data_IF_389503935802
#
_entry.id   IF_389503935802
#
_cell.length_a   1.000
_cell.length_b   1.000
_cell.length_c   1.000
_cell.angle_alpha   90.00
_cell.angle_beta   90.00
_cell.angle_gamma   90.00
#
_symmetry.space_group_name_H-M   'P 1'
#
loop_
_entity.id
_entity.type
_entity.pdbx_description
1 polymer ?
#
# COMPACT_ATOMS: atom_id res chain seq x y z
N UNK A 1 11.24 8.87 -2.18
CA UNK A 1 11.31 7.58 -1.71
C UNK A 1 9.75 8.07 -1.41
N UNK A 2 8.36 6.81 -1.67
CA UNK A 2 7.46 7.41 -1.12
C UNK A 2 7.13 7.45 0.78
N UNK A 3 7.00 8.39 1.01
CA UNK A 3 6.95 8.68 2.19
C UNK A 3 5.47 8.20 2.94
N UNK A 4 5.58 6.99 3.81
CA UNK A 4 4.62 6.42 4.31
C UNK A 4 4.62 6.45 5.90
N UNK A 5 3.18 7.64 6.18
CA UNK A 5 3.16 7.77 7.37
C UNK A 5 2.62 6.43 8.84
N UNK A 6 2.97 5.25 8.02
CA UNK A 6 2.53 4.35 8.58
C UNK A 6 1.20 3.63 9.18
N UNK A 7 0.24 4.56 8.68
CA UNK A 7 -1.18 4.62 8.97
C UNK A 7 -1.81 2.93 9.11
N UNK A 8 -1.19 2.07 8.14
CA UNK A 8 -1.81 0.79 7.66
C UNK A 8 -2.57 0.96 7.19
N UNK A 9 -3.88 1.71 6.38
CA UNK A 9 -4.81 1.70 5.57
C UNK A 9 -4.15 1.03 4.48
N UNK A 10 -3.71 0.92 3.61
CA UNK A 10 -3.54 0.01 2.56
C UNK A 10 -3.09 -1.37 2.95
N UNK A 11 -2.82 -1.64 4.34
CA UNK A 11 -2.92 -3.08 4.46
C UNK A 11 -4.68 -3.44 4.89
N UNK A 12 -5.19 -2.60 5.86
CA UNK A 12 -6.61 -3.01 5.75
C UNK A 12 -7.66 -3.22 5.34
N UNK A 13 -7.56 -2.24 3.72
CA UNK A 13 -8.30 -2.02 2.72
C UNK A 13 -7.22 -3.00 1.22
N UNK A 14 -7.23 -3.86 1.15
CA UNK A 14 -6.59 -4.88 0.17
C UNK A 14 -7.62 -5.34 -0.78
N UNK A 15 -8.72 -5.26 -0.59
CA UNK A 15 -9.57 -5.57 -1.48
C UNK A 15 -9.69 -5.01 -2.96
N UNK A 16 -9.63 -5.72 -4.16
CA UNK A 16 -9.66 -5.05 -5.47
C UNK A 16 -8.03 -4.83 -5.60
N UNK A 17 -7.14 -5.41 -5.27
CA UNK A 17 -5.76 -5.80 -5.33
C UNK A 17 -5.65 -6.99 -5.66
N UNK A 18 -5.71 -7.91 -6.59
CA UNK A 18 -5.25 -8.90 -7.26
C UNK A 18 -4.31 -9.92 -7.00
N UNK A 19 -3.41 -9.50 -6.81
CA UNK A 19 -1.78 -9.68 -6.30
C UNK A 19 -1.67 -10.06 -5.09
N UNK A 20 -2.86 -9.44 -4.51
CA UNK A 20 -2.94 -9.63 -2.65
C UNK A 20 -4.59 -10.67 -2.29
N UNK A 21 -4.97 -11.31 -2.76
CA UNK A 21 -6.11 -11.85 -3.32
C UNK A 21 -5.62 -13.05 -1.46
N UNK A 22 -4.81 -13.69 -2.34
CA UNK A 22 -4.39 -15.15 -1.24
C UNK A 22 -3.63 -13.96 0.60
N UNK A 23 -3.82 -12.76 0.44
CA UNK A 23 -3.15 -12.34 1.90
C UNK A 23 -4.50 -11.91 2.59
N UNK A 24 -5.97 -11.74 2.03
CA UNK A 24 -6.83 -11.14 2.27
C UNK A 24 -7.72 -12.22 3.73
N UNK A 25 -8.18 -11.24 4.10
CA UNK A 25 -8.38 -12.19 5.31
C UNK A 25 -10.59 -11.77 5.32
N UNK A 26 -11.20 -12.28 5.67
CA UNK A 26 -12.59 -11.89 5.71
C UNK A 26 -13.01 -10.22 6.10
N UNK A 27 -12.34 -9.67 6.63
CA UNK A 27 -12.30 -8.28 6.75
C UNK A 27 -11.74 -6.98 5.72
N UNK A 28 -10.86 -7.99 4.43
CA UNK A 28 -10.73 -6.91 4.12
C UNK A 28 -9.61 -6.65 4.03
N UNK A 29 -8.60 -7.10 5.30
CA UNK A 29 -7.53 -6.57 5.85
C UNK A 29 -6.42 -7.86 5.29
N UNK A 30 -5.42 -7.50 5.55
CA UNK A 30 -3.97 -8.22 4.80
C UNK A 30 -3.49 -9.04 6.28
N UNK A 31 -3.91 -10.59 6.21
CA UNK A 31 -3.34 -11.29 7.30
C UNK A 31 -1.39 -11.26 8.13
N UNK A 32 -0.93 -10.42 7.20
CA UNK A 32 0.51 -10.27 7.72
C UNK A 32 0.16 -8.55 8.31
N UNK A 33 -0.92 -7.80 8.39
CA UNK A 33 -1.03 -6.58 8.86
C UNK A 33 -0.96 -7.02 10.77
N UNK A 34 -0.18 -6.19 11.27
CA UNK A 34 -0.58 -6.00 13.31
C UNK A 34 -1.37 -4.75 13.61
N UNK A 35 -2.65 -5.18 13.50
CA UNK A 35 -3.29 -4.23 13.81
C UNK A 35 -3.27 -3.46 15.36
N UNK A 36 -2.21 -3.86 16.13
CA UNK A 36 -2.24 -3.21 17.36
C UNK A 36 -1.20 -2.21 16.67
N UNK A 37 -0.21 -2.23 16.05
CA UNK A 37 1.05 -1.45 15.65
C UNK A 37 0.76 -0.62 14.29
N UNK A 38 -0.42 -1.12 13.66
CA UNK A 38 -0.73 -0.58 12.50
C UNK A 38 0.82 -1.52 11.37
N UNK A 39 1.43 -1.83 11.74
CA UNK A 39 2.41 -2.30 11.11
C UNK A 39 2.43 -3.69 9.84
N UNK A 40 3.23 -3.94 9.24
CA UNK A 40 3.32 -5.25 8.66
C UNK A 40 4.45 -5.94 9.52
N UNK A 41 3.88 -7.64 9.63
CA UNK A 41 4.71 -8.54 10.38
C UNK A 41 5.65 -9.36 9.12
N UNK A 42 5.59 -9.09 8.34
CA UNK A 42 6.53 -9.41 7.40
C UNK A 42 7.49 -8.20 6.65
N UNK A 43 7.36 -6.92 6.79
CA UNK A 43 7.63 -5.22 6.50
C UNK A 43 9.29 -5.29 5.45
N UNK A 44 10.00 -6.29 5.93
CA UNK A 44 11.09 -6.52 4.79
C UNK A 44 11.02 -7.96 3.89
N UNK A 45 9.86 -8.18 3.75
CA UNK A 45 9.14 -9.39 3.08
C UNK A 45 8.21 -9.33 2.07
N UNK A 46 7.65 -8.23 1.96
CA UNK A 46 6.78 -7.65 1.74
C UNK A 46 6.34 -7.70 0.02
N UNK A 47 5.27 -8.39 -0.64
CA UNK A 47 5.50 -8.64 -1.77
C UNK A 47 6.17 -7.24 -2.49
N UNK A 48 6.41 -6.81 -3.91
CA UNK A 48 6.39 -5.88 -4.75
C UNK A 48 5.40 -4.97 -4.68
N UNK A 49 4.03 -5.30 -4.65
CA UNK A 49 3.01 -4.99 -4.92
C UNK A 49 3.03 -3.56 -3.71
N UNK A 50 3.25 -4.03 -2.87
CA UNK A 50 3.25 -3.29 -1.27
C UNK A 50 4.70 -2.50 -1.12
N UNK A 51 5.46 -2.45 -2.19
CA UNK A 51 6.71 -1.78 -1.96
C UNK A 51 6.61 -0.41 -3.18
N UNK A 52 6.20 0.77 -3.28
CA UNK A 52 6.02 2.08 -4.24
C UNK A 52 7.39 1.60 -4.84
N UNK A 53 8.55 2.31 -4.25
CA UNK A 53 9.94 2.73 -4.86
C UNK A 53 10.50 1.20 -5.92
N UNK A 54 9.82 -0.13 -5.71
CA UNK A 54 10.09 -1.06 -6.42
C UNK A 54 9.22 -1.27 -7.09
N UNK A 55 8.00 -1.18 -7.26
CA UNK A 55 7.40 -0.89 -8.31
C UNK A 55 7.91 -0.27 -9.40
N UNK A 56 8.13 1.25 -9.25
CA UNK A 56 8.86 2.20 -10.16
C UNK A 56 10.04 1.15 -11.01
N UNK A 57 10.87 0.84 -10.08
CA UNK A 57 11.95 -0.05 -10.63
C UNK A 57 11.64 -0.80 -11.62
N UNK A 58 10.93 -2.08 -11.41
CA UNK A 58 10.35 -2.67 -12.22
C UNK A 58 9.41 -2.83 -13.35
N UNK A 59 8.01 -1.77 -13.24
CA UNK A 59 7.31 -1.68 -13.94
C UNK A 59 6.85 -0.28 -14.33
N UNK A 60 7.08 0.32 -13.51
CA UNK A 60 6.41 2.17 -13.87
C UNK A 60 7.30 3.07 -14.87
N UNK A 61 8.90 2.68 -14.52
CA UNK A 61 9.64 3.18 -15.41
C UNK A 61 9.48 3.97 -16.62
N UNK A 62 9.27 2.93 -17.18
CA UNK A 62 8.83 2.86 -18.70
C UNK A 62 7.45 3.91 -18.71
N UNK A 63 6.63 4.15 -17.78
CA UNK A 63 5.88 4.95 -18.35
C UNK A 63 5.11 6.50 -18.23
N UNK A 64 5.84 6.80 -16.54
CA UNK A 64 6.40 8.40 -16.38
C UNK A 64 7.43 8.18 -15.17
N UNK A 65 7.89 9.70 -15.26
CA UNK A 65 8.76 9.68 -14.25
C UNK A 65 8.76 9.31 -12.65
N UNK A 66 9.43 9.36 -12.32
CA UNK A 66 9.42 8.88 -10.89
C UNK A 66 8.80 10.13 -10.02
N UNK A 67 9.03 11.30 -10.28
CA UNK A 67 7.48 12.26 -9.84
C UNK A 67 6.69 12.33 -9.75
N UNK A 68 6.39 12.12 -10.86
CA UNK A 68 4.76 11.52 -11.11
C UNK A 68 4.33 10.60 -10.19
N UNK A 69 4.99 9.21 -10.64
CA UNK A 69 4.06 8.08 -10.03
C UNK A 69 4.44 8.17 -8.34
N UNK A 70 5.55 8.90 -7.93
CA UNK A 70 5.34 9.24 -6.20
C UNK A 70 4.49 9.83 -6.06
N UNK A 71 4.47 10.94 -6.73
CA UNK A 71 2.62 12.17 -6.79
C UNK A 71 1.65 11.54 -7.13
N UNK A 72 1.28 10.54 -7.65
CA UNK A 72 0.22 9.45 -7.42
C UNK A 72 -0.10 8.76 -6.39
N UNK A 73 1.00 7.98 -5.45
CA UNK A 73 0.97 7.23 -4.48
C UNK A 73 0.45 7.96 -3.57
N UNK A 74 1.30 8.71 -3.15
CA UNK A 74 0.74 10.05 -2.53
C UNK A 74 -0.61 10.47 -2.77
N UNK A 75 -1.29 11.01 -3.54
CA UNK A 75 -2.40 11.45 -4.07
C UNK A 75 -3.66 10.10 -3.47
N UNK A 76 -2.99 9.28 -3.93
CA UNK A 76 -3.86 7.78 -3.32
C UNK A 76 -4.13 7.43 -2.39
N UNK A 77 -2.76 7.44 -1.67
CA UNK A 77 -2.22 7.73 -0.26
C UNK A 77 -3.18 8.68 0.78
N UNK A 78 -4.11 9.68 0.57
CA UNK A 78 -4.49 10.63 1.03
C UNK A 78 -6.13 10.20 0.80
N UNK A 79 -5.99 9.90 -0.66
CA UNK A 79 -7.93 9.64 -1.27
C UNK A 79 -8.24 8.49 0.11
N UNK A 80 -7.41 7.39 0.22
CA UNK A 80 -7.57 6.47 1.05
C UNK A 80 -7.95 7.17 2.52
N UNK A 81 -7.10 8.02 3.17
CA UNK A 81 -7.63 8.74 4.63
C UNK A 81 -8.89 9.25 4.75
N UNK A 82 -8.60 9.82 3.23
CA UNK A 82 -9.91 11.30 3.40
C UNK A 82 -11.69 9.66 3.48
N UNK A 83 -11.40 8.29 2.68
CA UNK A 83 -12.28 7.42 2.85
C UNK A 83 -12.42 6.99 3.88
N UNK A 84 -11.61 7.10 5.17
CA UNK A 84 -11.20 5.47 5.94
C UNK A 84 -11.32 6.26 7.06
N UNK A 85 -11.19 7.54 7.29
CA UNK A 85 -10.71 8.25 8.32
C UNK A 85 -11.40 9.28 8.81
N UNK A 86 -12.93 9.47 7.87
CA UNK A 86 -13.81 10.04 8.58
C UNK A 86 -14.88 8.95 9.62
N UNK A 87 -14.43 9.52 10.82
CA UNK A 87 -14.67 9.43 12.24
C UNK A 87 -14.96 10.63 12.99
#
# INVERSE_FOLDING_TARGET
>A
MFECDKCGLCCRHIKGIKELENFMLDDESCINLDKTSNLCKIYDKRPDICRVDEMFKKVFYKFMSKEEYLNLNALSCEKLKEIYNKG
#
